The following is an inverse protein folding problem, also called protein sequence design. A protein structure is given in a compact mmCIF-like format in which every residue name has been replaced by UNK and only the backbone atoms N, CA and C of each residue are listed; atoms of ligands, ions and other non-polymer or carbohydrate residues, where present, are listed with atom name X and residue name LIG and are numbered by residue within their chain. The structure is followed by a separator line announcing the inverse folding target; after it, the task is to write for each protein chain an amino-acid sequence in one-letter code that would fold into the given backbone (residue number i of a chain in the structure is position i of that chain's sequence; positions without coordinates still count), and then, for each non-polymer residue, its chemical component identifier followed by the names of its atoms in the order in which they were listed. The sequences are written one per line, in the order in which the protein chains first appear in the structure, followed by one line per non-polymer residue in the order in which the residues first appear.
data_IF_468936069547
#
_entry.id   IF_468936069547
#
_cell.length_a   1.000
_cell.length_b   1.000
_cell.length_c   1.000
_cell.angle_alpha   90.00
_cell.angle_beta   90.00
_cell.angle_gamma   90.00
#
_symmetry.space_group_name_H-M   'P 1'
#
loop_
_entity.id
_entity.type
_entity.pdbx_description
1 polymer ?
#
# COMPACT_ATOMS: atom_id res chain seq x y z
N UNK A 1 -1.55 3.82 10.83
CA UNK A 1 -1.42 5.67 11.35
C UNK A 1 -2.29 5.99 11.38
N UNK A 2 -3.63 5.89 11.17
CA UNK A 2 -5.15 6.11 11.02
C UNK A 2 -5.83 5.76 12.22
N UNK A 3 -5.19 5.08 12.79
CA UNK A 3 -5.82 4.34 13.81
C UNK A 3 -6.32 5.13 14.90
N UNK A 4 -5.66 7.01 15.03
CA UNK A 4 -6.30 7.21 16.08
C UNK A 4 -5.28 6.84 17.71
N UNK A 5 -4.69 6.14 17.19
CA UNK A 5 -4.04 5.17 18.84
C UNK A 5 -2.78 6.37 19.33
N UNK A 6 -3.09 7.32 19.99
CA UNK A 6 -1.91 7.95 20.22
C UNK A 6 -1.63 8.20 22.06
N UNK A 7 -0.65 8.19 22.59
CA UNK A 7 0.10 8.23 23.72
C UNK A 7 0.84 9.46 24.05
N UNK A 8 0.92 10.07 24.83
CA UNK A 8 2.06 10.82 25.60
C UNK A 8 2.80 10.48 27.01
N UNK A 9 3.68 9.46 26.56
CA UNK A 9 4.20 8.45 27.84
C UNK A 9 5.32 9.07 28.99
N UNK A 10 5.40 10.06 28.47
CA UNK A 10 5.98 11.17 29.61
C UNK A 10 5.86 12.33 28.72
N UNK A 11 6.04 14.01 29.50
CA UNK A 11 5.95 15.09 28.54
C UNK A 11 6.76 15.01 28.04
N UNK A 12 6.47 15.42 26.87
CA UNK A 12 7.29 15.65 25.44
C UNK A 12 7.75 14.48 24.95
N UNK A 13 7.32 12.99 25.28
CA UNK A 13 7.23 12.07 24.41
C UNK A 13 5.88 10.58 23.94
N UNK A 14 5.84 11.27 22.47
CA UNK A 14 4.71 10.68 22.15
C UNK A 14 4.59 9.68 21.23
N UNK A 15 3.91 8.44 21.38
CA UNK A 15 4.32 7.36 20.77
C UNK A 15 2.57 7.43 19.58
N UNK A 16 2.63 7.23 18.63
CA UNK A 16 1.96 6.49 17.30
C UNK A 16 1.48 5.46 16.98
N UNK A 17 0.55 4.91 16.88
CA UNK A 17 0.67 3.17 16.91
C UNK A 17 0.16 2.77 15.56
N UNK A 18 0.94 2.27 14.67
CA UNK A 18 0.23 1.51 13.65
C UNK A 18 -0.48 0.47 13.59
N UNK A 19 -1.53 0.42 13.44
CA UNK A 19 -2.21 -0.82 13.58
C UNK A 19 -2.23 -1.61 12.21
N UNK A 20 -1.82 -3.10 11.69
CA UNK A 20 -2.00 -3.41 10.85
C UNK A 20 -2.10 -4.87 11.06
N UNK A 21 -3.72 -5.53 10.49
CA UNK A 21 -4.34 -6.82 10.84
C UNK A 21 -4.10 -7.89 9.43
N UNK A 22 -3.76 -9.10 9.55
CA UNK A 22 -3.99 -10.11 8.41
C UNK A 22 -5.83 -9.87 8.09
N UNK A 23 -6.44 -9.80 8.61
CA UNK A 23 -8.12 -9.51 8.01
C UNK A 23 -8.09 -8.11 7.28
N UNK A 24 -7.84 -7.52 7.36
CA UNK A 24 -7.66 -6.15 7.08
C UNK A 24 -6.98 -6.02 5.63
N UNK A 25 -6.05 -6.43 5.96
CA UNK A 25 -4.79 -6.89 4.70
C UNK A 25 -5.00 -7.58 3.58
N UNK A 26 -5.49 -9.04 3.59
CA UNK A 26 -6.19 -9.74 2.95
C UNK A 26 -7.25 -9.35 2.04
N UNK A 27 -8.07 -8.52 3.21
CA UNK A 27 -9.65 -7.93 2.98
C UNK A 27 -9.48 -6.92 0.96
N UNK A 28 -8.53 -5.97 1.86
CA UNK A 28 -8.01 -5.07 0.92
C UNK A 28 -6.89 -5.33 -0.26
N UNK A 29 -6.57 -6.42 -0.11
CA UNK A 29 -5.21 -7.38 -0.97
C UNK A 29 -6.20 -7.75 -1.96
N UNK A 30 -7.28 -8.60 -1.72
CA UNK A 30 -8.63 -9.35 -2.32
C UNK A 30 -9.51 -8.65 -3.01
N UNK A 31 -9.97 -7.27 -2.61
CA UNK A 31 -10.51 -6.28 -3.20
C UNK A 31 -9.39 -5.63 -4.62
N UNK A 32 -8.44 -5.28 -4.30
CA UNK A 32 -7.38 -5.12 -5.33
C UNK A 32 -6.80 -6.35 -6.37
N UNK A 33 -7.00 -7.01 -6.21
CA UNK A 33 -6.94 -8.69 -7.63
C UNK A 33 -8.33 -8.38 -7.91
N UNK A 34 -9.29 -8.37 -6.80
CA UNK A 34 -11.11 -7.97 -8.23
C UNK A 34 -11.26 -6.90 -8.73
N UNK A 35 -10.71 -5.84 -8.09
CA UNK A 35 -10.65 -4.73 -9.03
C UNK A 35 -10.28 -4.88 -10.42
N UNK A 36 -8.91 -5.54 -10.41
CA UNK A 36 -7.67 -5.68 -11.48
C UNK A 36 -8.57 -6.56 -12.56
N UNK A 37 -8.91 -8.23 -12.17
CA UNK A 37 -9.54 -8.32 -12.86
C UNK A 37 -11.04 -8.34 -13.98
N UNK A 38 -11.87 -7.22 -13.12
CA UNK A 38 -13.08 -6.73 -13.05
C UNK A 38 -13.13 -5.48 -14.25
N UNK A 39 -11.66 -4.77 -14.34
CA UNK A 39 -11.35 -3.76 -15.10
C UNK A 39 -10.29 -4.03 -16.00
N UNK A 40 -10.16 -5.36 -16.15
CA UNK A 40 -8.94 -5.80 -17.17
C UNK A 40 -7.73 -5.26 -17.37
N UNK A 41 -7.59 -4.45 -16.08
CA UNK A 41 -5.62 -4.48 -15.22
C UNK A 41 -4.70 -5.61 -15.64
N UNK A 42 -3.38 -5.80 -15.58
CA UNK A 42 -3.00 -7.12 -15.22
C UNK A 42 -2.10 -6.84 -14.30
N UNK A 43 -1.41 -5.84 -13.79
CA UNK A 43 -0.66 -6.01 -12.88
C UNK A 43 -1.21 -5.17 -11.41
N UNK A 44 -0.66 -5.40 -10.40
CA UNK A 44 -0.85 -5.20 -9.33
C UNK A 44 -0.06 -4.92 -8.33
N UNK A 45 0.52 -3.90 -7.84
CA UNK A 45 1.78 -3.45 -7.39
C UNK A 45 1.52 -3.19 -5.34
N UNK A 46 2.20 -4.05 -4.38
CA UNK A 46 2.01 -4.15 -3.85
C UNK A 46 3.06 -2.88 -3.01
N UNK A 47 2.70 -1.89 -2.29
CA UNK A 47 3.62 -0.44 -1.88
C UNK A 47 3.26 -0.76 -0.70
N UNK A 48 4.92 -0.71 -0.02
CA UNK A 48 5.18 -0.87 1.47
C UNK A 48 6.63 -0.26 2.23
N UNK A 49 6.54 -0.36 3.05
CA UNK A 49 7.93 0.05 3.78
C UNK A 49 8.64 -1.17 5.05
N UNK A 50 8.17 -2.53 4.69
CA UNK A 50 8.74 -3.29 5.62
C UNK A 50 10.04 -3.79 5.29
N UNK A 51 11.40 -3.03 4.67
CA UNK A 51 12.71 -2.82 4.86
C UNK A 51 12.74 -2.17 6.19
N UNK A 52 12.26 -1.54 6.98
CA UNK A 52 11.84 -0.72 7.57
C UNK A 52 11.00 -1.85 8.98
N UNK A 53 9.50 -1.46 8.50
CA UNK A 53 8.56 -2.08 9.42
C UNK A 53 8.17 -3.29 9.08
N UNK A 54 9.68 -4.16 9.66
CA UNK A 54 9.39 -6.03 9.42
C UNK A 54 8.26 -6.01 9.53
N UNK A 55 7.79 -6.11 10.75
CA UNK A 55 6.07 -6.30 11.19
C UNK A 55 5.01 -6.54 10.42
N UNK A 56 5.01 -4.71 11.05
CA UNK A 56 3.62 -4.21 10.31
C UNK A 56 3.15 -4.78 8.87
N UNK A 57 4.53 -3.95 8.13
CA UNK A 57 4.34 -3.77 7.05
C UNK A 57 4.77 -5.15 6.16
N UNK A 58 5.39 -5.92 6.91
CA UNK A 58 5.74 -7.33 6.34
C UNK A 58 4.47 -8.54 6.87
N UNK A 59 3.72 -8.16 7.46
CA UNK A 59 2.37 -8.60 7.47
C UNK A 59 1.20 -8.18 6.26
N UNK A 60 1.31 -7.15 6.11
CA UNK A 60 0.34 -6.55 4.93
C UNK A 60 1.21 -7.30 3.74
N UNK A 61 2.32 -7.35 3.41
CA UNK A 61 3.11 -7.62 2.00
C UNK A 61 2.73 -9.74 2.14
N UNK A 62 3.04 -9.75 3.00
CA UNK A 62 2.51 -11.66 3.11
C UNK A 62 1.11 -11.77 3.11
N UNK A 63 0.13 -11.13 3.39
CA UNK A 63 -1.24 -11.21 3.25
C UNK A 63 -1.40 -11.27 1.54
N UNK A 64 -0.40 -9.45 0.82
CA UNK A 64 -0.81 -9.36 -0.61
C UNK A 64 -0.43 -10.72 -1.30
N UNK A 65 0.66 -11.13 -0.63
CA UNK A 65 1.59 -12.68 -1.79
C UNK A 65 0.67 -13.53 -1.66
N UNK A 66 -0.08 -13.97 -0.24
CA UNK A 66 -1.10 -14.90 -0.60
C UNK A 66 -1.92 -14.74 -1.38
N UNK A 67 -2.55 -13.94 -1.37
CA UNK A 67 -3.57 -13.34 -2.74
C UNK A 67 -3.17 -13.72 -3.76
N UNK A 68 -1.88 -12.94 -4.01
CA UNK A 68 -1.68 -12.82 -5.51
C UNK A 68 -1.41 -14.57 -6.06
N UNK A 69 -0.70 -15.39 -5.26
CA UNK A 69 -1.08 -17.08 -5.42
C UNK A 69 -1.96 -17.25 -6.03
N UNK A 70 -2.99 -16.96 -5.56
CA UNK A 70 -4.84 -17.27 -5.80
C UNK A 70 -5.22 -16.84 -7.32
N UNK A 71 -4.23 -15.58 -7.83
CA UNK A 71 -4.62 -15.12 -9.03
C UNK A 71 -3.36 -14.82 -9.67
N UNK A 72 -3.39 -15.80 -10.60
CA UNK A 72 -1.60 -16.05 -11.54
C UNK A 72 -1.87 -15.70 -12.31
N UNK A 73 -3.02 -15.06 -12.98
CA UNK A 73 -3.44 -14.21 -14.12
C UNK A 73 -3.07 -12.74 -14.32
N UNK A 74 -2.40 -12.43 -12.82
CA UNK A 74 -1.99 -11.05 -12.64
C UNK A 74 -1.00 -10.76 -12.34
N UNK A 75 0.06 -9.85 -12.97
CA UNK A 75 0.91 -9.92 -12.69
C UNK A 75 1.05 -9.18 -11.14
N UNK A 76 2.05 -9.44 -10.55
CA UNK A 76 2.00 -9.51 -8.36
C UNK A 76 3.85 -8.35 -8.62
N UNK A 77 3.82 -7.31 -8.06
CA UNK A 77 4.70 -6.58 -8.25
C UNK A 77 5.01 -6.05 -6.60
N UNK A 78 6.29 -5.90 -6.28
CA UNK A 78 6.16 -5.21 -4.69
C UNK A 78 7.37 -4.09 -4.83
N UNK A 79 6.85 -3.05 -4.35
CA UNK A 79 7.65 -1.32 -4.42
C UNK A 79 7.94 -1.38 -3.02
N UNK A 80 9.15 -0.92 -2.71
CA UNK A 80 8.79 0.40 -1.46
C UNK A 80 8.83 1.61 -1.31
N UNK A 81 7.67 1.99 -0.82
CA UNK A 81 6.97 3.49 -1.19
C UNK A 81 8.10 4.59 -1.21
N UNK A 82 8.98 4.75 -0.61
CA UNK A 82 10.22 6.35 -1.38
C UNK A 82 10.46 6.21 -2.93
N UNK A 83 10.75 4.84 -3.20
CA UNK A 83 11.12 4.21 -4.87
C UNK A 83 9.65 4.46 -5.51
N UNK A 84 8.55 4.07 -5.19
CA UNK A 84 7.01 4.14 -5.90
C UNK A 84 7.24 5.57 -5.92
N UNK A 85 6.82 6.81 -5.18
CA UNK A 85 6.59 7.89 -5.14
C UNK A 85 7.94 8.69 -6.19
N UNK A 86 9.25 8.19 -6.11
CA UNK A 86 10.15 8.75 -7.03
C UNK A 86 9.99 8.07 -8.52
N UNK A 87 9.54 6.96 -8.47
CA UNK A 87 8.98 6.54 -9.93
C UNK A 87 7.75 7.05 -10.29
N UNK A 88 6.89 6.92 -9.32
CA UNK A 88 5.73 7.77 -9.66
C UNK A 88 5.69 9.11 -10.39
N UNK A 89 6.75 9.93 -9.94
CA UNK A 89 7.06 11.40 -10.84
C UNK A 89 7.79 11.30 -12.30
N UNK A 90 9.03 9.98 -11.79
CA UNK A 90 9.87 10.20 -13.05
C UNK A 90 8.88 9.44 -14.44
N UNK A 91 8.43 8.13 -14.11
CA UNK A 91 7.43 7.52 -15.15
C UNK A 91 6.05 6.85 -14.13
N UNK A 92 5.07 7.47 -14.47
CA UNK A 92 4.10 7.24 -13.88
C UNK A 92 3.48 5.63 -14.70
N UNK A 93 3.76 6.16 -16.06
CA UNK A 93 3.70 4.75 -17.24
C UNK A 93 3.60 3.20 -16.57
N UNK A 94 4.81 2.95 -15.65
CA UNK A 94 5.45 1.81 -15.61
C UNK A 94 3.72 1.21 -14.56
N UNK A 95 2.88 2.01 -13.67
CA UNK A 95 2.61 1.61 -13.05
C UNK A 95 0.73 1.05 -13.37
N UNK A 96 -0.32 0.56 -13.09
CA UNK A 96 -1.44 0.09 -12.77
C UNK A 96 -2.10 0.27 -11.87
N UNK A 97 -2.72 -1.35 -11.04
CA UNK A 97 -3.26 -1.01 -10.01
C UNK A 97 -2.10 -0.80 -8.40
N UNK A 98 -2.55 0.26 -8.00
CA UNK A 98 -1.41 -0.02 -6.79
C UNK A 98 -2.12 0.12 -5.49
N UNK A 99 -1.74 -1.27 -4.75
CA UNK A 99 -2.51 -1.09 -3.62
C UNK A 99 -1.31 -1.86 -2.20
N UNK A 100 -1.96 -0.64 -1.03
CA UNK A 100 -1.13 -0.06 0.03
C UNK A 100 -1.69 0.36 1.34
N UNK A 101 -1.15 0.04 2.55
CA UNK A 101 -1.59 0.59 3.71
C UNK A 101 -2.55 1.88 3.78
N UNK A 102 -3.12 2.54 4.96
CA UNK A 102 -3.58 3.94 4.63
C UNK A 102 -3.18 4.95 4.70
N UNK A 103 -2.34 5.22 5.05
CA UNK A 103 -1.36 6.55 5.00
C UNK A 103 -0.26 6.36 3.39
N UNK A 104 0.21 5.14 3.21
CA UNK A 104 0.55 5.76 1.87
C UNK A 104 -0.23 5.76 0.75
N UNK A 105 -1.61 4.99 1.22
CA UNK A 105 -2.73 5.19 -0.12
C UNK A 105 -2.64 6.73 0.16
N UNK A 106 -3.14 7.12 1.02
CA UNK A 106 -3.84 8.87 1.02
C UNK A 106 -2.16 9.81 0.69
N UNK A 107 -1.17 9.84 0.66
CA UNK A 107 -0.17 10.00 0.36
C UNK A 107 0.02 10.13 -1.42
N UNK A 108 -0.01 9.02 -1.58
CA UNK A 108 -0.03 8.48 -3.10
C UNK A 108 -0.89 8.79 -3.69
N UNK A 109 -2.54 8.74 -3.17
CA UNK A 109 -3.52 9.57 -3.63
C UNK A 109 -3.40 10.74 -4.56
N UNK A 110 -3.37 11.18 -3.37
CA UNK A 110 -2.75 13.05 -3.75
C UNK A 110 -2.01 13.48 -5.12
N UNK A 111 -0.37 12.73 -4.42
CA UNK A 111 0.97 12.73 -5.37
C UNK A 111 -0.04 12.40 -6.90
N UNK A 112 -0.83 11.31 -7.42
CA UNK A 112 -0.84 10.88 -8.34
C UNK A 112 -2.20 11.97 -9.02
N UNK A 113 -3.30 12.51 -8.24
CA UNK A 113 -4.20 13.50 -8.64
C UNK A 113 -3.31 14.58 -8.87
N UNK A 114 -2.41 15.03 -8.42
CA UNK A 114 -1.12 16.02 -8.73
C UNK A 114 -0.24 15.85 -10.39
N UNK A 115 -0.48 14.42 -10.89
CA UNK A 115 0.34 14.45 -12.15
C UNK A 115 -0.57 14.58 -12.88
N UNK A 116 -1.79 14.57 -12.63
CA UNK A 116 -3.09 14.54 -13.68
C UNK A 116 -3.82 16.32 -13.53
N UNK A 117 -3.43 17.11 -12.91
CA UNK A 117 -3.93 18.36 -12.86
C UNK A 117 -4.28 18.95 -11.84
N UNK A 118 -4.31 18.04 -10.61
CA UNK A 118 -4.70 18.71 -8.84
C UNK A 118 -6.44 18.23 -8.78
N UNK A 119 -6.39 18.25 -7.45
CA UNK A 119 -7.61 17.80 -7.06
C UNK A 119 -8.97 18.87 -7.58
#
# INVERSE_FOLDING_TARGET
ESSGLEHEVVPGVVESLKVITEKASTRVAEYAFKYARENGRKKVTAVHKANIMKKADGLFLECCRQVAAKNPEIIFEEKIIDNCCMQLVKDPSQFDVLVMPNLYGDIVSDLCAGLVGGL
#
